data_IF_846960273498
#
_entry.id   IF_846960273498
#
_cell.length_a   1.000
_cell.length_b   1.000
_cell.length_c   1.000
_cell.angle_alpha   90.00
_cell.angle_beta   90.00
_cell.angle_gamma   90.00
#
_symmetry.space_group_name_H-M   'P 1'
#
loop_
_entity.id
_entity.type
_entity.pdbx_description
1 polymer ?
#
# COMPACT_ATOMS: atom_id res chain seq x y z
N UNK A 1 6.53 4.19 5.36
CA UNK A 1 5.70 4.63 4.09
C UNK A 1 6.21 5.83 3.17
N UNK A 2 6.28 5.61 1.97
CA UNK A 2 7.34 6.61 0.87
C UNK A 2 6.31 7.19 0.89
N UNK A 3 6.74 8.62 1.47
CA UNK A 3 5.88 9.91 1.21
C UNK A 3 5.86 10.73 -0.29
N UNK A 4 6.97 10.48 -0.44
CA UNK A 4 7.17 11.23 -2.09
C UNK A 4 6.45 10.46 -3.02
N UNK A 5 6.51 9.03 -2.80
CA UNK A 5 5.81 8.07 -3.53
C UNK A 5 4.27 8.62 -3.45
N UNK A 6 3.70 8.29 -2.51
CA UNK A 6 2.75 8.94 -2.02
C UNK A 6 2.22 10.12 -2.54
N UNK A 7 2.62 11.03 -2.84
CA UNK A 7 2.70 12.17 -2.98
C UNK A 7 2.05 12.43 -4.52
N UNK A 8 3.20 11.65 -5.28
CA UNK A 8 3.27 11.64 -6.61
C UNK A 8 1.80 10.38 -7.25
N UNK A 9 1.60 9.51 -6.43
CA UNK A 9 0.63 8.84 -6.68
C UNK A 9 -0.64 9.56 -6.83
N UNK A 10 -0.78 10.73 -6.08
CA UNK A 10 -2.15 11.24 -5.80
C UNK A 10 -1.93 12.62 -6.43
N UNK A 11 -0.54 12.34 -7.66
CA UNK A 11 -0.26 13.67 -8.09
C UNK A 11 -0.65 15.41 -7.65
N UNK A 12 -0.29 15.31 -6.39
CA UNK A 12 -0.27 16.19 -5.29
C UNK A 12 1.24 16.49 -5.40
N UNK A 13 1.56 18.18 -5.43
CA UNK A 13 3.08 18.43 -4.90
C UNK A 13 3.26 18.68 -4.04
N UNK A 14 4.35 18.68 -3.08
CA UNK A 14 4.41 19.41 -1.81
C UNK A 14 3.84 20.64 -1.34
N UNK A 15 4.10 21.28 -1.90
CA UNK A 15 3.41 23.12 -1.95
C UNK A 15 1.80 22.86 -1.33
N UNK A 16 1.27 21.98 -2.50
CA UNK A 16 -0.12 21.48 -2.41
C UNK A 16 -0.46 20.92 -0.86
N UNK A 17 0.42 20.03 -0.76
CA UNK A 17 0.22 18.76 0.46
C UNK A 17 0.78 20.17 1.64
N UNK A 18 1.89 21.11 1.85
CA UNK A 18 1.95 21.76 2.76
C UNK A 18 0.53 22.97 3.17
N UNK A 19 0.34 23.32 2.20
CA UNK A 19 -1.28 24.05 2.11
C UNK A 19 -2.31 23.29 2.38
N UNK A 20 -2.26 22.02 2.52
CA UNK A 20 -3.68 21.13 2.74
C UNK A 20 -3.56 20.71 4.47
N UNK A 21 -1.97 20.23 4.69
CA UNK A 21 -1.93 19.89 6.00
C UNK A 21 -1.64 21.21 6.89
N UNK A 22 -0.89 22.40 6.78
CA UNK A 22 -0.77 23.70 7.35
C UNK A 22 0.54 23.08 8.00
N UNK A 23 1.69 22.35 7.58
CA UNK A 23 2.77 21.98 7.41
C UNK A 23 3.94 23.09 6.82
N UNK A 24 4.79 23.38 7.62
CA UNK A 24 5.36 24.73 6.50
C UNK A 24 6.22 23.80 5.44
N UNK A 25 6.62 23.81 4.30
CA UNK A 25 6.70 23.81 3.07
C UNK A 25 8.10 23.52 3.32
N UNK A 26 8.74 24.19 3.87
CA UNK A 26 10.50 23.65 4.38
C UNK A 26 11.14 22.15 4.96
N UNK A 27 9.74 22.27 6.22
CA UNK A 27 10.17 21.02 7.05
C UNK A 27 9.08 19.71 6.33
N UNK A 28 8.09 20.08 5.25
CA UNK A 28 7.59 19.16 4.52
C UNK A 28 8.62 18.58 3.75
N UNK A 29 9.20 19.82 2.75
CA UNK A 29 10.23 19.00 2.08
C UNK A 29 11.48 17.99 2.42
N UNK A 30 11.89 18.87 3.77
CA UNK A 30 12.63 18.00 4.52
C UNK A 30 12.35 16.61 5.27
N UNK A 31 11.46 16.33 5.42
CA UNK A 31 10.89 15.02 5.56
C UNK A 31 10.45 13.96 4.34
N UNK A 32 9.85 14.56 3.43
CA UNK A 32 9.51 13.97 1.85
C UNK A 32 11.08 13.80 1.63
N UNK A 33 12.04 14.23 1.59
CA UNK A 33 13.16 14.06 0.51
C UNK A 33 13.81 13.28 1.82
N UNK A 34 13.58 12.82 2.82
CA UNK A 34 14.14 11.57 3.99
C UNK A 34 15.52 12.59 4.69
N UNK A 35 15.57 13.80 4.34
CA UNK A 35 16.27 14.97 5.05
C UNK A 35 16.11 14.84 6.61
N UNK A 36 14.87 15.15 7.39
CA UNK A 36 14.82 14.38 8.14
C UNK A 36 13.63 13.35 8.63
N UNK A 37 14.51 11.95 9.61
CA UNK A 37 13.32 10.81 9.66
C UNK A 37 12.07 11.65 10.63
N UNK A 38 10.84 10.30 10.16
CA UNK A 38 10.15 10.29 10.91
C UNK A 38 10.07 10.85 12.43
N UNK A 39 10.93 9.90 12.93
CA UNK A 39 11.07 9.46 14.38
C UNK A 39 11.10 10.72 15.07
N UNK A 40 12.06 11.67 14.36
CA UNK A 40 12.32 13.25 14.72
C UNK A 40 11.22 14.01 14.66
N UNK A 41 10.01 13.58 14.22
CA UNK A 41 9.04 14.59 14.10
C UNK A 41 8.21 14.98 15.26
N UNK A 42 7.63 15.86 15.44
CA UNK A 42 6.68 16.32 16.56
C UNK A 42 5.06 15.71 16.35
N UNK A 43 5.03 14.82 17.13
CA UNK A 43 3.35 14.36 16.82
C UNK A 43 2.19 14.93 16.38
N UNK A 44 2.18 16.28 16.61
CA UNK A 44 1.34 17.14 15.95
C UNK A 44 1.60 17.27 14.08
N UNK A 45 2.95 16.70 13.80
CA UNK A 45 2.93 17.22 12.28
C UNK A 45 2.57 15.55 11.67
N UNK A 46 3.19 14.59 12.46
CA UNK A 46 2.80 13.24 12.37
C UNK A 46 1.24 12.89 12.35
N UNK A 47 0.41 13.56 12.60
CA UNK A 47 -0.48 13.43 13.17
C UNK A 47 -1.41 14.01 11.67
N UNK A 48 -0.63 15.36 11.90
CA UNK A 48 -1.50 16.01 10.02
C UNK A 48 -0.87 15.24 8.93
N UNK A 49 -0.11 14.48 8.58
CA UNK A 49 0.64 13.45 7.76
C UNK A 49 -0.45 12.25 7.94
N UNK A 50 -0.94 11.68 8.79
CA UNK A 50 -1.36 10.68 8.61
C UNK A 50 -3.40 10.89 8.35
N UNK A 51 -3.52 11.66 8.86
CA UNK A 51 -4.93 12.13 8.45
C UNK A 51 -4.59 12.80 7.18
N UNK A 52 -3.83 13.10 6.37
CA UNK A 52 -3.66 14.23 5.00
C UNK A 52 -3.57 12.83 4.20
N UNK A 53 -2.85 11.12 4.88
CA UNK A 53 -3.16 10.46 3.96
C UNK A 53 -4.11 9.69 4.28
N UNK A 54 -5.04 9.45 4.98
CA UNK A 54 -5.84 8.45 5.17
C UNK A 54 -5.49 7.46 5.80
N UNK A 55 -4.46 7.29 6.81
CA UNK A 55 -3.71 6.39 7.52
C UNK A 55 -3.63 6.60 9.11
N UNK A 56 -3.32 5.90 10.00
CA UNK A 56 -2.55 6.18 10.84
C UNK A 56 -2.03 6.49 11.72
N UNK A 57 -0.91 7.36 12.73
CA UNK A 57 0.59 7.49 12.61
C UNK A 57 1.28 6.14 13.23
N UNK A 58 0.97 5.83 13.15
CA UNK A 58 1.67 4.06 12.79
C UNK A 58 2.38 3.76 11.85
N UNK A 59 1.43 4.07 10.85
CA UNK A 59 1.38 3.25 9.63
C UNK A 59 2.32 4.23 8.89
N UNK A 60 2.73 5.47 9.08
CA UNK A 60 3.41 6.12 8.45
C UNK A 60 4.41 5.52 8.84
N UNK A 61 5.03 5.10 10.25
CA UNK A 61 6.37 4.06 10.25
C UNK A 61 6.21 2.73 9.52
N UNK A 62 5.24 2.12 9.24
CA UNK A 62 5.40 1.11 8.73
C UNK A 62 6.08 0.62 7.74
N UNK A 63 7.05 0.28 7.38
CA UNK A 63 8.23 -0.42 6.49
C UNK A 63 7.38 -1.63 5.40
N UNK A 64 6.43 -1.06 4.57
CA UNK A 64 5.97 -2.01 3.65
C UNK A 64 6.68 -2.70 2.51
N UNK A 65 7.83 -2.33 2.94
CA UNK A 65 9.35 -3.14 2.03
C UNK A 65 8.50 -4.84 2.06
N UNK A 66 7.94 -5.68 2.84
CA UNK A 66 7.76 -7.12 2.60
C UNK A 66 6.20 -7.00 2.66
N UNK A 67 5.83 -7.69 1.07
CA UNK A 67 4.25 -8.51 1.33
C UNK A 67 4.51 -10.15 1.17
N UNK A 68 4.13 -10.60 1.54
CA UNK A 68 4.03 -11.70 1.86
C UNK A 68 2.70 -12.23 1.03
N UNK A 69 2.61 -13.17 0.45
CA UNK A 69 1.64 -13.72 -0.29
C UNK A 69 1.15 -15.11 -0.05
N UNK A 70 0.11 -15.28 0.20
CA UNK A 70 -0.74 -16.52 0.37
C UNK A 70 -1.74 -17.28 -0.34
N UNK A 71 -1.88 -18.52 -0.37
CA UNK A 71 -2.98 -18.96 -1.07
C UNK A 71 -3.97 -20.23 -0.02
N UNK A 72 -4.76 -19.65 0.36
CA UNK A 72 -5.53 -19.70 1.64
C UNK A 72 -3.93 -19.60 2.86
N UNK A 73 -3.73 -20.86 3.84
CA UNK A 73 -2.75 -20.88 4.88
C UNK A 73 -1.55 -20.83 4.12
N UNK A 74 -1.45 -21.19 3.19
CA UNK A 74 0.19 -21.51 2.63
C UNK A 74 0.86 -20.53 1.70
N UNK A 75 2.08 -19.76 2.49
CA UNK A 75 2.25 -18.89 2.12
C UNK A 75 2.90 -19.52 0.58
N UNK A 76 2.88 -18.34 -0.43
CA UNK A 76 3.33 -19.13 -1.68
C UNK A 76 4.60 -18.26 -2.41
N UNK A 77 4.20 -17.12 -2.19
CA UNK A 77 5.34 -15.66 -2.06
C UNK A 77 5.63 -14.90 -0.98
N UNK A 78 7.40 -14.10 -1.29
CA UNK A 78 7.54 -13.22 -0.30
C UNK A 78 7.77 -11.79 -2.02
N UNK A 79 7.10 -10.78 -1.63
CA UNK A 79 7.77 -9.72 -2.44
C UNK A 79 7.83 -8.89 -1.45
N UNK A 80 9.46 -8.59 -1.81
CA UNK A 80 10.23 -7.39 -1.23
C UNK A 80 10.20 -5.73 -2.31
N UNK A 81 9.76 -5.21 -1.80
CA UNK A 81 9.50 -4.05 -2.42
C UNK A 81 10.76 -2.49 -2.16
N UNK A 82 11.40 -2.22 -3.07
CA UNK A 82 12.79 -1.64 -3.58
C UNK A 82 11.81 -0.15 -3.79
N UNK A 83 13.13 0.78 -3.84
CA UNK A 83 12.83 1.82 -5.00
C UNK A 83 12.43 2.25 -6.26
N UNK A 84 13.00 0.86 -6.83
CA UNK A 84 12.95 0.86 -8.26
C UNK A 84 12.48 -0.27 -8.61
N UNK A 85 12.28 -1.31 -7.98
CA UNK A 85 12.26 -2.51 -8.51
C UNK A 85 11.33 -3.35 -7.43
N UNK A 86 10.83 -4.97 -7.45
CA UNK A 86 10.32 -5.42 -6.29
C UNK A 86 10.92 -7.07 -6.73
N UNK A 87 11.38 -7.61 -5.73
CA UNK A 87 11.71 -8.69 -6.09
C UNK A 87 10.98 -9.87 -5.02
N UNK A 88 10.92 -10.78 -6.09
CA UNK A 88 9.72 -12.04 -5.46
C UNK A 88 10.42 -13.38 -5.34
N UNK A 89 10.35 -13.82 -3.89
CA UNK A 89 10.86 -15.28 -4.05
C UNK A 89 9.51 -16.00 -3.76
N UNK A 90 9.22 -17.04 -4.42
CA UNK A 90 8.29 -17.66 -4.91
C UNK A 90 9.09 -19.21 -3.98
N UNK A 91 7.89 -19.68 -3.00
CA UNK A 91 7.76 -21.03 -2.36
C UNK A 91 7.13 -22.32 -3.00
N UNK A 92 6.08 -21.78 -4.35
CA UNK A 92 5.73 -22.90 -4.59
C UNK A 92 5.41 -22.70 -6.21
N UNK A 93 5.97 -23.86 -7.56
CA UNK A 93 5.69 -23.55 -8.57
C UNK A 93 4.36 -24.07 -8.51
N UNK A 94 3.11 -24.22 -8.37
CA UNK A 94 2.19 -24.49 -8.38
C UNK A 94 1.48 -23.03 -9.50
N UNK A 95 1.10 -22.66 -10.80
CA UNK A 95 0.57 -21.75 -11.39
C UNK A 95 -0.93 -21.45 -10.96
N UNK A 96 -1.61 -22.16 -10.39
CA UNK A 96 -2.99 -21.99 -10.30
C UNK A 96 -2.91 -21.02 -8.38
N UNK A 97 -1.58 -20.85 -7.50
CA UNK A 97 -1.09 -20.42 -6.82
C UNK A 97 -0.45 -19.23 -6.66
N UNK A 98 -0.31 -18.82 -7.96
CA UNK A 98 0.85 -17.66 -8.33
C UNK A 98 0.14 -16.43 -8.88
N UNK A 99 0.59 -15.57 -8.55
CA UNK A 99 0.31 -14.19 -9.20
C UNK A 99 1.33 -13.46 -9.64
N UNK A 100 2.88 -13.95 -9.44
CA UNK A 100 3.98 -13.60 -9.96
C UNK A 100 4.79 -14.35 -11.18
N UNK A 101 4.84 -13.65 -12.40
CA UNK A 101 5.29 -15.22 -13.38
C UNK A 101 7.32 -14.62 -13.19
N UNK A 102 7.13 -13.53 -12.98
CA UNK A 102 9.00 -13.41 -12.70
C UNK A 102 9.40 -13.07 -11.30
N UNK A 103 10.91 -13.30 -10.95
CA UNK A 103 11.71 -12.89 -10.14
C UNK A 103 12.12 -11.72 -9.50
N UNK A 104 11.87 -11.18 -10.66
CA UNK A 104 12.19 -9.24 -10.16
C UNK A 104 11.39 -8.66 -11.17
N UNK A 105 10.18 -7.48 -10.67
CA UNK A 105 9.61 -6.72 -11.66
C UNK A 105 9.71 -5.41 -11.24
N UNK A 106 9.36 -4.73 -11.90
CA UNK A 106 9.45 -3.26 -12.12
C UNK A 106 8.26 -2.68 -11.07
N UNK A 107 8.35 -1.56 -10.04
CA UNK A 107 7.27 -0.79 -9.63
C UNK A 107 6.14 -0.89 -9.98
N UNK A 108 6.02 -0.67 -11.84
CA UNK A 108 4.64 -0.46 -12.94
C UNK A 108 4.29 -1.86 -12.36
N UNK A 109 5.09 -2.78 -13.20
CA UNK A 109 4.34 -3.89 -13.32
C UNK A 109 3.85 -4.63 -11.96
N UNK A 110 4.10 -4.45 -10.44
CA UNK A 110 3.55 -4.88 -9.53
C UNK A 110 2.37 -4.02 -9.30
N UNK A 111 2.59 -2.58 -9.62
CA UNK A 111 1.05 -1.72 -9.28
C UNK A 111 -0.23 -2.21 -10.15
N UNK A 112 0.17 -2.65 -11.43
CA UNK A 112 -0.85 -3.06 -12.33
C UNK A 112 -1.11 -4.72 -11.75
N UNK A 113 -0.42 -4.90 -10.83
CA UNK A 113 -0.74 -6.51 -10.29
C UNK A 113 -1.97 -6.11 -9.39
N UNK A 114 -1.48 -5.29 -8.29
CA UNK A 114 -2.37 -4.96 -7.38
C UNK A 114 -3.19 -3.97 -7.93
N UNK A 115 -3.15 -4.06 -8.80
CA UNK A 115 -4.68 -3.02 -9.83
C UNK A 115 -5.32 -4.34 -9.74
N UNK A 116 -5.16 -5.40 -10.38
CA UNK A 116 -5.95 -6.77 -11.09
C UNK A 116 -6.40 -7.41 -9.21
N UNK A 117 -6.06 -6.78 -8.51
CA UNK A 117 -6.60 -7.32 -7.55
C UNK A 117 -7.24 -6.27 -6.92
N UNK A 118 -7.82 -5.17 -7.10
CA UNK A 118 -8.46 -4.54 -6.64
C UNK A 118 -9.92 -4.61 -7.64
N UNK A 119 -11.09 -3.51 -7.15
CA UNK A 119 -12.27 -3.42 -8.43
C UNK A 119 -11.41 -2.15 -9.45
N UNK A 120 -12.56 -2.51 -10.39
CA UNK A 120 -12.52 -1.58 -11.61
C UNK A 120 -12.12 -0.01 -11.20
N UNK A 121 -11.40 0.84 -11.43
CA UNK A 121 -11.28 2.17 -11.23
C UNK A 121 -12.78 2.92 -11.99
N UNK A 122 -13.33 2.36 -13.20
CA UNK A 122 -14.11 3.33 -13.72
C UNK A 122 -15.62 2.35 -13.10
N UNK A 123 -15.92 1.75 -11.88
CA UNK A 123 -16.85 0.84 -11.56
C UNK A 123 -17.95 2.25 -11.20
N UNK A 124 -19.08 1.68 -11.50
CA UNK A 124 -20.46 2.90 -11.04
C UNK A 124 -20.03 3.05 -9.62
N UNK A 125 -20.02 3.93 -8.69
CA UNK A 125 -19.81 4.31 -7.15
C UNK A 125 -19.53 4.04 -6.73
N UNK A 126 -17.69 3.73 -7.09
CA UNK A 126 -16.40 3.76 -6.60
C UNK A 126 -16.65 4.27 -5.71
N UNK A 127 -16.51 5.92 -5.47
CA UNK A 127 -16.76 6.47 -4.49
C UNK A 127 -16.80 6.02 -3.27
N UNK A 128 -18.43 5.22 -3.07
CA UNK A 128 -18.64 4.62 -1.81
C UNK A 128 -17.74 3.88 -1.44
N UNK A 129 -17.27 2.73 -1.88
CA UNK A 129 -16.36 1.66 -1.47
C UNK A 129 -15.22 2.48 -1.31
N UNK A 130 -14.90 2.87 -1.64
CA UNK A 130 -13.59 4.18 -1.18
C UNK A 130 -13.90 4.49 0.01
N UNK A 131 -15.17 5.47 0.41
CA UNK A 131 -15.38 5.69 1.36
C UNK A 131 -15.28 5.05 2.78
N UNK A 132 -16.06 3.85 2.49
CA UNK A 132 -16.15 2.37 3.57
C UNK A 132 -14.56 1.76 3.74
N UNK A 133 -13.90 2.02 2.89
CA UNK A 133 -12.48 1.83 3.42
C UNK A 133 -11.78 2.65 4.17
N UNK A 134 -12.36 3.84 4.45
CA UNK A 134 -11.72 5.16 4.96
C UNK A 134 -10.64 5.87 3.59
N UNK A 135 -10.85 5.26 2.19
CA UNK A 135 -10.16 6.05 1.19
C UNK A 135 -10.84 7.47 0.57
N UNK A 136 -10.06 8.35 0.20
CA UNK A 136 -10.47 9.42 -0.51
C UNK A 136 -10.11 9.38 -1.83
N UNK A 137 -9.20 8.48 -2.32
CA UNK A 137 -8.99 8.41 -3.89
C UNK A 137 -8.66 6.86 -4.22
N UNK A 138 -8.59 6.38 -5.20
CA UNK A 138 -7.82 4.84 -6.16
C UNK A 138 -6.71 5.16 -5.89
N UNK A 139 -6.32 3.99 -4.86
CA UNK A 139 -5.06 3.44 -4.75
C UNK A 139 -5.08 1.53 -4.57
N UNK A 140 -4.40 1.51 -5.76
CA UNK A 140 -4.44 -0.04 -5.48
C UNK A 140 -3.47 -0.73 -4.67
N UNK A 141 -2.66 -0.64 -3.93
CA UNK A 141 -1.45 -0.59 -2.98
C UNK A 141 -2.97 -0.59 -1.63
N UNK A 142 -2.91 1.22 -1.34
CA UNK A 142 -4.16 1.18 -0.57
C UNK A 142 -5.77 0.12 -0.38
N UNK A 143 -5.82 0.26 -1.42
CA UNK A 143 -6.78 -0.59 -1.25
C UNK A 143 -7.09 -2.13 -1.14
N UNK A 144 -5.66 -3.08 -1.27
CA UNK A 144 -5.09 -3.52 -1.52
C UNK A 144 -4.71 -4.11 0.32
N UNK A 145 -4.35 -2.88 0.75
CA UNK A 145 -3.78 -3.31 2.35
C UNK A 145 -5.30 -3.27 3.07
N UNK A 146 -6.17 -2.70 2.73
CA UNK A 146 -7.52 -2.83 3.42
C UNK A 146 -8.24 -3.55 2.96
N UNK A 147 -8.32 -4.54 1.85
CA UNK A 147 -8.84 -5.55 1.57
C UNK A 147 -8.47 -7.06 1.55
N UNK A 148 -6.67 -6.64 1.66
CA UNK A 148 -6.38 -8.01 1.65
C UNK A 148 -5.82 -8.54 -0.11
N UNK A 149 -6.22 -7.58 -0.96
CA UNK A 149 -6.51 -8.45 -2.07
C UNK A 149 -6.95 -9.57 -2.06
N UNK A 150 -8.07 -9.77 -1.49
CA UNK A 150 -8.72 -11.25 -1.58
C UNK A 150 -9.75 -10.78 -2.55
N UNK A 151 -10.04 -11.82 -3.80
CA UNK A 151 -11.15 -12.11 -4.85
C UNK A 151 -11.86 -13.13 -4.59
N UNK A 152 -12.89 -12.89 -4.99
CA UNK A 152 -13.84 -13.86 -4.90
C UNK A 152 -13.35 -15.14 -6.14
N UNK A 153 -12.87 -15.43 -6.84
CA UNK A 153 -12.80 -16.29 -8.02
C UNK A 153 -11.28 -17.12 -7.43
N UNK A 154 -10.31 -16.58 -6.72
CA UNK A 154 -9.02 -17.24 -6.16
C UNK A 154 -9.07 -17.41 -4.75
N UNK A 155 -8.33 -17.97 -4.37
CA UNK A 155 -7.52 -18.00 -2.62
C UNK A 155 -6.84 -17.49 -2.21
N UNK A 156 -5.95 -16.53 -3.25
CA UNK A 156 -4.48 -15.67 -3.10
C UNK A 156 -4.82 -14.61 -2.09
N UNK A 157 -3.98 -13.82 -1.22
CA UNK A 157 -4.47 -12.73 -0.41
C UNK A 157 -2.76 -12.43 0.13
N UNK A 158 -2.79 -11.52 0.69
CA UNK A 158 -1.84 -10.74 0.84
C UNK A 158 -1.71 -10.04 2.45
N UNK A 159 -0.48 -10.58 3.06
CA UNK A 159 -0.43 -10.06 4.41
C UNK A 159 1.00 -9.58 4.11
N UNK A 160 0.59 -8.12 4.65
CA UNK A 160 1.58 -6.86 5.12
C UNK A 160 2.63 -7.19 6.15
N UNK A 161 3.18 -6.41 6.20
CA UNK A 161 4.17 -6.59 7.10
C UNK A 161 4.03 -6.31 8.85
N UNK A 162 4.45 -6.67 9.96
CA UNK A 162 3.42 -6.70 11.20
C UNK A 162 2.10 -6.98 11.53
N UNK A 163 0.94 -7.56 10.51
CA UNK A 163 0.35 -8.03 10.73
C UNK A 163 0.05 -9.47 11.41
N UNK A 164 -1.10 -9.92 11.93
CA UNK A 164 -1.09 -11.08 12.74
C UNK A 164 -2.43 -11.29 12.39
N UNK A 165 -2.48 -12.00 10.97
CA UNK A 165 -3.82 -12.64 10.52
C UNK A 165 -3.66 -13.61 9.64
N UNK A 166 -4.75 -14.39 9.50
CA UNK A 166 -4.97 -15.91 8.87
C UNK A 166 -6.00 -15.65 7.51
N UNK A 167 -5.83 -16.57 6.83
CA UNK A 167 -7.08 -17.13 5.84
C UNK A 167 -8.18 -16.98 6.54
N UNK A 168 -8.46 -17.14 7.65
CA UNK A 168 -10.44 -16.99 8.30
C UNK A 168 -10.67 -15.61 8.58
N UNK A 169 -9.61 -14.50 8.45
CA UNK A 169 -9.70 -13.34 8.73
C UNK A 169 -10.47 -12.36 7.92
N UNK A 170 -9.91 -12.77 6.64
CA UNK A 170 -9.52 -12.17 5.27
C UNK A 170 -10.90 -12.56 4.35
N UNK A 171 -10.90 -13.86 4.25
CA UNK A 171 -11.87 -14.85 3.27
C UNK A 171 -13.15 -13.78 3.37
N UNK A 172 -13.39 -13.74 2.26
CA UNK A 172 -14.89 -13.29 1.69
C UNK A 172 -16.23 -14.66 1.71
N UNK A 173 -17.14 -13.67 3.00
CA UNK A 173 -17.91 -14.98 2.88
C UNK A 173 -18.86 -14.86 1.86
#
# INVERSE_FOLDING_TARGET
MDLLHELKARNISINECSKRTGIPYSALFSIVHKKVRLENCQYKTLKKLADFFSCSTDELFTDYTKISIFWKNEKTAEATIFENEVLIERFTLNPAKQIFAKEKISRFEFGEILQWRCWDQNRDNIEKYLFKLGLTYFNPYQICRKTHGVMYQDKIWFKFDGENISWEDVKCC
#
